data_IF_385821501782
#
_entry.id   IF_385821501782
#
_cell.length_a   1.000
_cell.length_b   1.000
_cell.length_c   1.000
_cell.angle_alpha   90.00
_cell.angle_beta   90.00
_cell.angle_gamma   90.00
#
_symmetry.space_group_name_H-M   'P 1'
#
loop_
_entity.id
_entity.type
_entity.pdbx_description
1 polymer ?
#
# COMPACT_ATOMS: atom_id res chain seq x y z
N UNK A 1 2.34 3.58 24.23
CA UNK A 1 1.50 4.52 23.80
C UNK A 1 0.17 5.11 25.10
N UNK A 2 0.47 5.86 25.86
CA UNK A 2 -0.84 6.26 26.50
C UNK A 2 -1.58 6.99 25.86
N UNK A 3 -3.25 7.03 26.01
CA UNK A 3 -3.83 8.06 24.94
C UNK A 3 -4.17 9.02 25.55
N UNK A 4 -4.38 9.29 27.22
CA UNK A 4 -4.07 10.44 27.60
C UNK A 4 -2.83 11.01 27.21
N UNK A 5 -1.81 10.94 26.23
CA UNK A 5 -0.42 11.65 25.93
C UNK A 5 -1.13 11.45 23.88
N UNK A 6 -1.93 10.72 23.91
CA UNK A 6 -1.71 10.91 22.17
C UNK A 6 -2.46 11.70 21.71
N UNK A 7 -2.49 12.35 20.45
CA UNK A 7 -3.21 13.19 19.56
C UNK A 7 -3.97 12.20 18.85
N UNK A 8 -5.48 11.79 19.23
CA UNK A 8 -6.51 10.42 18.42
C UNK A 8 -8.11 11.83 18.47
N UNK A 9 -8.32 12.58 17.21
CA UNK A 9 -9.40 13.23 18.14
C UNK A 9 -10.52 12.36 17.00
N UNK A 10 -11.07 11.64 17.47
CA UNK A 10 -12.25 10.70 17.36
C UNK A 10 -13.59 11.57 16.98
N UNK A 11 -14.30 11.24 16.01
CA UNK A 11 -15.35 12.02 15.83
C UNK A 11 -16.66 11.06 16.00
N UNK A 12 -17.87 11.84 16.79
CA UNK A 12 -18.88 11.04 16.84
C UNK A 12 -19.82 10.67 15.65
N UNK A 13 -19.69 11.71 15.20
CA UNK A 13 -21.03 11.25 13.88
C UNK A 13 -20.09 10.87 12.57
N UNK A 14 -20.54 10.61 11.43
CA UNK A 14 -19.97 10.45 10.60
C UNK A 14 -20.09 11.98 9.44
N UNK A 15 -18.67 12.44 9.23
CA UNK A 15 -18.78 13.01 8.37
C UNK A 15 -19.23 13.08 6.94
N UNK A 16 -20.15 14.93 6.79
CA UNK A 16 -21.33 14.78 5.67
C UNK A 16 -20.38 14.52 4.52
N UNK A 17 -19.05 15.25 4.40
CA UNK A 17 -18.37 15.03 3.13
C UNK A 17 -17.66 13.72 2.93
N UNK A 18 -17.81 12.39 3.94
CA UNK A 18 -17.28 11.11 3.35
C UNK A 18 -18.57 10.35 2.53
N UNK A 19 -17.90 9.92 1.76
CA UNK A 19 -18.82 8.81 0.38
C UNK A 19 -19.01 7.45 0.69
N UNK A 20 -17.68 7.13 0.68
CA UNK A 20 -17.17 5.97 1.21
C UNK A 20 -16.75 5.56 2.36
N UNK A 21 -16.53 4.32 2.70
CA UNK A 21 -16.90 3.53 3.97
C UNK A 21 -15.60 4.24 4.68
N UNK A 22 -14.23 3.63 3.91
CA UNK A 22 -12.86 4.13 4.31
C UNK A 22 -12.28 5.70 4.42
N UNK A 23 -13.04 6.70 3.64
CA UNK A 23 -12.35 7.87 4.02
C UNK A 23 -13.63 8.33 5.76
N UNK A 24 -14.87 7.63 5.65
CA UNK A 24 -15.61 8.06 6.74
C UNK A 24 -14.91 7.75 8.02
N UNK A 25 -14.54 6.64 8.26
CA UNK A 25 -13.83 5.34 8.88
C UNK A 25 -12.33 6.09 9.10
N UNK A 26 -11.49 6.60 8.15
CA UNK A 26 -10.20 7.49 8.38
C UNK A 26 -10.52 8.97 9.34
N UNK A 27 -11.48 9.31 8.59
CA UNK A 27 -11.95 10.89 9.38
C UNK A 27 -12.40 10.42 11.19
N UNK A 28 -13.23 9.60 10.72
CA UNK A 28 -13.66 9.31 12.54
C UNK A 28 -12.96 8.82 13.30
N UNK A 29 -11.83 8.16 13.28
CA UNK A 29 -10.81 7.52 14.05
C UNK A 29 -9.64 8.69 14.03
N UNK A 30 -9.61 9.64 13.37
CA UNK A 30 -8.63 10.32 13.73
C UNK A 30 -7.25 10.14 13.38
N UNK A 31 -7.30 9.67 11.90
CA UNK A 31 -6.45 9.39 11.29
C UNK A 31 -5.95 10.45 10.06
N UNK A 32 -6.60 10.89 9.77
CA UNK A 32 -6.52 12.15 8.55
C UNK A 32 -6.97 13.48 8.55
N UNK A 33 -6.50 14.30 8.12
CA UNK A 33 -8.06 15.79 8.20
C UNK A 33 -7.76 16.66 6.67
N UNK A 34 -8.32 16.82 6.20
CA UNK A 34 -8.49 17.60 4.83
C UNK A 34 -8.00 19.18 5.26
N UNK A 35 -7.02 19.40 4.54
CA UNK A 35 -6.57 20.06 4.31
C UNK A 35 -6.87 21.40 3.12
N UNK A 36 -6.83 20.51 1.79
CA UNK A 36 -7.51 21.30 0.51
C UNK A 36 -8.34 20.27 -0.07
N UNK A 37 -8.60 20.71 -1.36
CA UNK A 37 -9.10 19.81 -2.33
C UNK A 37 -8.39 17.83 -2.39
N UNK A 38 -8.56 16.99 -2.06
CA UNK A 38 -7.42 16.09 -2.51
C UNK A 38 -6.29 16.19 -1.48
N UNK A 39 -5.81 17.02 -0.82
CA UNK A 39 -4.96 17.04 0.04
C UNK A 39 -4.66 16.68 1.30
N UNK A 40 -4.58 16.10 1.92
CA UNK A 40 -4.34 15.21 3.46
C UNK A 40 -3.36 15.66 4.55
N UNK A 41 -3.10 16.18 5.71
CA UNK A 41 -2.47 15.89 6.87
C UNK A 41 -3.22 14.11 6.94
N UNK A 42 -1.87 13.66 7.88
CA UNK A 42 -1.54 12.48 8.31
C UNK A 42 -1.97 12.64 9.69
N UNK A 43 -2.91 12.35 10.91
CA UNK A 43 -2.94 12.67 11.75
C UNK A 43 -1.92 10.89 12.57
N UNK A 44 -1.66 11.10 13.77
CA UNK A 44 -0.60 10.32 14.53
C UNK A 44 -0.53 8.77 14.44
N UNK A 45 -2.37 8.80 14.50
CA UNK A 45 -2.82 6.98 14.28
C UNK A 45 -2.48 6.57 12.81
N UNK A 46 -2.91 7.14 11.83
CA UNK A 46 -2.77 7.48 10.20
C UNK A 46 -1.87 7.51 9.86
N UNK A 47 -0.49 8.21 10.68
CA UNK A 47 0.69 8.22 10.01
C UNK A 47 1.63 7.01 10.53
N UNK A 48 1.33 6.21 11.71
CA UNK A 48 1.73 5.59 11.96
C UNK A 48 1.37 4.01 11.29
N UNK A 49 -0.13 3.85 10.29
CA UNK A 49 -0.30 3.03 9.99
C UNK A 49 0.23 2.77 8.40
N UNK A 50 0.70 4.12 7.93
CA UNK A 50 1.02 5.06 6.56
C UNK A 50 2.90 4.06 6.87
N UNK A 51 3.30 4.16 8.07
CA UNK A 51 4.37 3.84 8.22
C UNK A 51 4.96 2.18 8.36
N UNK A 52 3.95 1.57 8.64
CA UNK A 52 3.81 0.14 8.70
C UNK A 52 3.62 -0.61 7.24
N UNK A 53 2.92 0.31 6.12
CA UNK A 53 2.32 0.06 5.04
C UNK A 53 3.90 0.01 4.52
N UNK A 54 4.67 1.00 4.24
CA UNK A 54 5.76 2.06 3.56
C UNK A 54 6.86 0.84 4.13
N UNK A 55 6.82 0.30 5.13
CA UNK A 55 7.78 -0.81 5.51
C UNK A 55 7.69 -1.93 4.87
N UNK A 56 6.99 -2.28 4.98
CA UNK A 56 6.23 -3.99 4.10
C UNK A 56 6.68 -3.58 2.63
N UNK A 57 6.32 -2.64 2.05
CA UNK A 57 7.04 -2.56 0.70
C UNK A 57 7.77 -2.70 0.02
N UNK A 58 9.12 -1.79 1.17
CA UNK A 58 10.19 -1.39 0.96
C UNK A 58 10.75 -2.97 1.38
N UNK A 59 10.70 -3.76 2.28
CA UNK A 59 11.11 -5.30 2.79
C UNK A 59 11.17 -5.99 1.34
N UNK A 60 9.59 -5.93 0.78
CA UNK A 60 9.78 -6.63 -0.63
C UNK A 60 10.29 -6.17 -1.91
N UNK A 61 10.75 -4.64 -1.46
CA UNK A 61 11.29 -4.08 -3.15
C UNK A 61 12.52 -4.64 -2.63
N UNK A 62 13.53 -4.59 -1.59
CA UNK A 62 15.02 -5.41 -0.91
C UNK A 62 14.92 -5.97 -1.49
N UNK A 63 13.83 -7.16 -0.82
CA UNK A 63 14.25 -8.36 -0.65
C UNK A 63 14.15 -9.22 -2.62
N UNK A 64 13.70 -8.79 -3.74
CA UNK A 64 13.69 -8.67 -4.98
C UNK A 64 14.74 -8.40 -5.97
N UNK A 65 15.93 -7.69 -4.98
CA UNK A 65 17.12 -6.79 -5.21
C UNK A 65 17.05 -5.57 -5.59
N UNK A 66 16.06 -4.96 -5.58
CA UNK A 66 15.70 -3.54 -6.19
C UNK A 66 16.27 -2.66 -4.91
N UNK A 67 17.25 -1.40 -5.25
CA UNK A 67 17.91 -0.72 -4.52
C UNK A 67 17.28 0.50 -4.33
N UNK A 68 16.95 0.89 -3.31
CA UNK A 68 16.32 2.32 -2.64
C UNK A 68 16.77 3.50 -2.80
N UNK A 69 16.82 4.81 -3.68
CA UNK A 69 17.34 6.13 -3.39
C UNK A 69 16.17 6.77 -3.24
N UNK A 70 16.19 8.22 -3.37
CA UNK A 70 15.06 9.06 -3.05
C UNK A 70 15.40 10.53 -3.98
N UNK A 71 14.07 10.52 -4.46
CA UNK A 71 14.61 11.92 -5.90
C UNK A 71 13.29 12.93 -4.99
N UNK A 72 13.78 14.00 -5.54
CA UNK A 72 13.63 14.91 -5.01
C UNK A 72 11.98 15.04 -6.14
N UNK A 73 10.97 16.25 -5.08
CA UNK A 73 9.62 16.64 -5.47
C UNK A 73 9.41 17.51 -6.50
N UNK A 74 10.41 18.17 -6.41
CA UNK A 74 10.33 19.27 -7.81
C UNK A 74 11.41 19.05 -9.19
N UNK A 75 10.89 19.03 -10.29
CA UNK A 75 11.71 18.44 -11.50
C UNK A 75 11.76 19.65 -12.54
N UNK A 76 12.81 19.46 -13.24
CA UNK A 76 12.86 20.70 -14.66
C UNK A 76 11.97 20.46 -15.17
N UNK A 77 10.91 21.64 -16.32
CA UNK A 77 10.15 21.11 -17.31
C UNK A 77 11.25 20.72 -18.55
N UNK A 78 12.36 21.18 -18.58
CA UNK A 78 13.22 20.49 -19.86
C UNK A 78 13.45 19.35 -20.03
N UNK A 79 13.74 18.63 -18.75
CA UNK A 79 13.82 17.03 -18.68
C UNK A 79 12.44 16.14 -19.39
N UNK A 80 11.21 17.25 -18.89
CA UNK A 80 9.67 16.37 -19.57
C UNK A 80 9.58 16.78 -21.21
N UNK A 81 10.87 17.69 -21.36
CA UNK A 81 11.04 18.06 -23.03
C UNK A 81 11.65 17.38 -23.51
N UNK A 82 12.63 17.04 -23.31
CA UNK A 82 13.12 15.69 -23.69
C UNK A 82 12.56 14.41 -23.91
N UNK A 83 11.85 13.95 -22.95
CA UNK A 83 10.45 12.61 -23.42
C UNK A 83 9.74 13.39 -24.27
N UNK A 84 9.57 14.15 -25.04
CA UNK A 84 7.99 15.07 -25.36
C UNK A 84 6.55 14.77 -24.33
N UNK A 85 7.20 14.50 -22.72
CA UNK A 85 5.87 14.62 -22.07
C UNK A 85 5.85 15.93 -21.41
N UNK A 86 5.95 16.61 -21.84
CA UNK A 86 6.02 17.93 -20.97
C UNK A 86 4.42 18.53 -20.84
N UNK A 87 3.96 18.42 -22.45
CA UNK A 87 2.78 19.12 -22.51
C UNK A 87 1.59 18.03 -23.16
N UNK A 88 2.13 16.48 -22.78
CA UNK A 88 1.33 15.42 -23.51
C UNK A 88 0.91 14.96 -22.53
N UNK A 89 1.36 15.26 -21.43
CA UNK A 89 0.54 14.67 -19.78
C UNK A 89 -0.74 15.42 -19.59
N UNK A 90 -0.62 16.63 -19.89
CA UNK A 90 -1.98 17.47 -20.21
C UNK A 90 -2.20 18.28 -18.66
N UNK A 91 -4.07 18.57 -18.17
CA UNK A 91 -3.64 19.57 -17.22
C UNK A 91 -3.69 18.60 -16.02
N UNK A 92 -3.70 17.52 -15.70
CA UNK A 92 -3.30 16.87 -14.59
C UNK A 92 -1.64 17.10 -13.65
N UNK A 93 -0.68 17.56 -14.59
CA UNK A 93 0.58 18.11 -14.58
C UNK A 93 0.70 19.06 -13.86
N UNK A 94 0.74 19.21 -12.35
CA UNK A 94 1.00 20.68 -11.94
C UNK A 94 2.31 21.69 -12.08
N UNK A 95 2.38 22.67 -13.04
CA UNK A 95 3.33 23.36 -13.24
C UNK A 95 3.77 24.52 -12.16
N UNK A 96 4.90 24.96 -12.13
CA UNK A 96 5.46 25.62 -11.21
C UNK A 96 6.69 26.83 -11.94
N UNK A 97 6.27 28.25 -11.61
CA UNK A 97 7.42 28.91 -11.40
C UNK A 97 8.41 29.42 -10.51
N UNK A 98 9.74 29.15 -10.55
CA UNK A 98 10.25 29.76 -9.78
C UNK A 98 10.44 31.11 -9.90
N UNK A 99 11.35 32.12 -8.57
CA UNK A 99 11.67 33.16 -8.36
C UNK A 99 12.58 33.71 -9.72
N UNK A 100 13.23 32.97 -10.10
CA UNK A 100 14.16 33.40 -11.39
C UNK A 100 13.55 32.91 -12.86
N UNK A 101 11.80 32.59 -12.90
CA UNK A 101 11.17 31.72 -14.10
C UNK A 101 11.66 30.91 -14.57
N UNK A 102 12.19 29.79 -14.09
CA UNK A 102 12.62 28.38 -14.33
C UNK A 102 11.37 28.00 -14.16
N UNK A 103 10.85 27.27 -15.37
CA UNK A 103 9.55 26.22 -15.57
C UNK A 103 10.00 25.11 -14.40
N UNK A 104 9.42 24.35 -13.15
CA UNK A 104 9.06 23.75 -12.49
C UNK A 104 8.33 23.03 -12.87
N UNK A 105 7.96 21.79 -12.09
CA UNK A 105 6.69 20.86 -11.99
C UNK A 105 7.17 19.84 -10.62
N UNK A 106 5.79 19.76 -10.20
CA UNK A 106 5.68 18.66 -8.97
C UNK A 106 5.30 17.42 -9.85
N UNK A 107 6.51 16.56 -9.77
CA UNK A 107 6.30 15.21 -10.43
C UNK A 107 5.37 14.49 -9.88
N UNK A 108 4.35 13.79 -10.84
CA UNK A 108 3.51 13.63 -10.90
C UNK A 108 3.72 11.30 -11.15
N UNK A 109 5.42 11.62 -11.39
CA UNK A 109 6.14 9.91 -11.89
C UNK A 109 7.16 10.56 -12.11
N UNK A 110 8.28 9.41 -12.24
CA UNK A 110 9.70 9.89 -12.03
C UNK A 110 10.66 9.26 -13.53
N UNK A 111 9.83 8.52 -14.66
CA UNK A 111 10.40 8.12 -15.39
C UNK A 111 11.88 8.12 -16.13
N UNK A 112 11.67 10.30 -16.44
CA UNK A 112 12.52 11.33 -16.88
C UNK A 112 13.88 11.19 -16.24
N UNK A 113 13.57 11.33 -14.62
CA UNK A 113 14.64 11.51 -13.60
C UNK A 113 15.79 10.06 -13.75
N UNK A 114 14.48 9.61 -13.29
CA UNK A 114 15.35 8.09 -13.04
C UNK A 114 16.40 7.64 -14.73
N UNK A 115 15.93 8.19 -15.69
CA UNK A 115 16.72 7.86 -16.51
C UNK A 115 17.61 8.76 -17.00
N UNK A 116 17.77 10.36 -16.76
CA UNK A 116 18.66 11.33 -16.72
C UNK A 116 19.89 10.61 -15.30
N UNK A 117 19.38 10.10 -14.55
CA UNK A 117 20.42 9.28 -13.44
C UNK A 117 21.18 8.16 -13.90
N UNK A 118 20.37 7.61 -14.26
CA UNK A 118 21.12 6.20 -14.90
C UNK A 118 21.72 6.67 -16.32
N UNK A 119 21.61 7.41 -16.97
CA UNK A 119 22.66 7.56 -18.39
C UNK A 119 23.95 8.27 -18.04
N UNK A 120 23.89 9.09 -16.57
CA UNK A 120 24.84 9.92 -16.20
C UNK A 120 25.97 8.80 -15.75
N UNK A 121 25.54 7.90 -15.22
CA UNK A 121 26.48 6.42 -14.74
C UNK A 121 26.95 5.31 -14.94
N UNK A 122 25.50 4.98 -15.82
CA UNK A 122 25.79 4.00 -16.05
C UNK A 122 25.95 3.46 -17.54
N UNK A 123 26.79 2.85 -18.16
CA UNK A 123 27.56 2.87 -19.30
C UNK A 123 28.09 1.51 -20.23
N UNK A 124 28.20 0.64 -19.37
CA UNK A 124 27.82 -0.76 -19.57
C UNK A 124 26.86 -1.97 -19.12
N UNK A 125 26.76 -2.83 -20.33
CA UNK A 125 26.17 -4.21 -20.12
C UNK A 125 26.31 -4.77 -18.63
N UNK A 126 27.49 -4.69 -18.09
CA UNK A 126 27.89 -5.31 -16.83
C UNK A 126 27.34 -4.40 -15.81
N UNK A 127 26.95 -3.48 -15.96
CA UNK A 127 25.75 -2.94 -14.68
C UNK A 127 24.79 -3.35 -14.58
N UNK A 128 24.33 -3.53 -15.31
CA UNK A 128 22.81 -4.72 -15.78
C UNK A 128 22.52 -5.75 -15.16
N UNK A 129 21.26 -6.73 -15.02
CA UNK A 129 19.88 -5.94 -14.54
C UNK A 129 20.50 -4.98 -13.48
N UNK A 130 19.38 -3.29 -13.72
CA UNK A 130 19.33 -2.87 -12.13
C UNK A 130 18.48 -2.58 -11.98
N UNK A 131 17.73 -2.30 -10.98
CA UNK A 131 15.95 -1.96 -10.51
C UNK A 131 16.09 -0.65 -9.59
N UNK A 132 16.35 0.49 -9.78
CA UNK A 132 16.26 1.57 -8.14
C UNK A 132 14.62 2.06 -8.33
N UNK A 133 14.51 2.10 -7.29
CA UNK A 133 13.30 2.93 -6.36
C UNK A 133 13.71 3.86 -5.38
N UNK A 134 12.10 4.41 -5.25
CA UNK A 134 11.67 5.23 -4.06
C UNK A 134 10.94 5.52 -3.36
N UNK A 135 10.42 5.56 -2.71
CA UNK A 135 9.04 6.11 -1.88
C UNK A 135 8.82 7.63 -1.32
N UNK A 136 7.97 8.00 -2.62
CA UNK A 136 8.09 9.67 -2.18
C UNK A 136 6.95 10.14 -2.35
N UNK A 137 6.12 11.34 -2.27
CA UNK A 137 4.99 12.20 -2.41
C UNK A 137 5.03 12.59 -4.22
N UNK A 138 3.82 12.41 -4.59
CA UNK A 138 3.56 12.64 -5.72
C UNK A 138 2.58 13.88 -5.93
N UNK A 139 2.12 14.47 -7.17
CA UNK A 139 1.39 15.36 -7.30
C UNK A 139 0.74 14.85 -8.54
N UNK A 140 -0.45 15.04 -8.49
CA UNK A 140 -1.92 14.75 -9.62
C UNK A 140 -2.76 16.01 -9.54
N UNK A 141 -2.91 16.97 -10.59
CA UNK A 141 -3.90 17.94 -10.08
C UNK A 141 -5.43 17.63 -10.81
N UNK A 142 -5.90 16.06 -10.17
CA UNK A 142 -7.00 15.46 -10.25
C UNK A 142 -8.36 16.39 -10.56
N UNK A 143 -8.68 16.57 -11.37
CA UNK A 143 -10.02 17.33 -11.97
C UNK A 143 -11.24 17.28 -10.56
N UNK A 144 -11.31 16.21 -10.54
CA UNK A 144 -12.61 15.78 -9.39
C UNK A 144 -11.86 15.04 -8.00
N UNK A 145 -10.79 15.10 -7.06
CA UNK A 145 -10.69 14.57 -6.08
C UNK A 145 -11.55 14.13 -5.25
N UNK A 146 -11.89 12.48 -4.73
CA UNK A 146 -13.07 12.43 -3.96
C UNK A 146 -12.55 10.89 -3.26
N UNK A 147 -13.15 10.60 -2.49
CA UNK A 147 -12.68 9.38 -1.57
C UNK A 147 -11.63 9.46 -0.81
N UNK A 148 -11.71 10.84 -0.53
CA UNK A 148 -10.19 10.59 0.69
C UNK A 148 -8.67 10.27 -0.07
N UNK A 149 -8.21 9.37 0.31
CA UNK A 149 -6.79 8.88 0.07
C UNK A 149 -6.83 8.02 -0.77
N UNK A 150 -7.86 7.66 -1.59
CA UNK A 150 -7.82 6.77 -2.51
C UNK A 150 -7.92 7.57 -4.42
N UNK A 151 -8.33 8.94 -4.09
CA UNK A 151 -8.15 9.53 -5.41
C UNK A 151 -8.12 11.33 -4.84
N UNK A 152 -6.45 11.45 -4.33
CA UNK A 152 -6.34 12.38 -3.88
C UNK A 152 -5.94 13.45 -4.87
N UNK A 153 -5.11 14.89 -4.42
CA UNK A 153 -3.96 14.66 -5.11
C UNK A 153 -2.64 14.82 -5.06
N UNK A 154 -2.05 15.16 -3.62
CA UNK A 154 -0.95 14.91 -3.28
C UNK A 154 -0.88 13.78 -2.53
N UNK A 155 -0.31 12.63 -2.88
CA UNK A 155 -0.22 11.19 -2.80
C UNK A 155 1.30 10.35 -2.48
N UNK A 156 1.18 9.36 -1.45
CA UNK A 156 2.75 8.89 -1.17
C UNK A 156 2.72 7.71 -2.09
N UNK A 157 3.58 7.37 -3.44
CA UNK A 157 3.65 6.14 -3.96
C UNK A 157 5.58 5.38 -3.65
N UNK A 158 5.27 4.27 -3.57
CA UNK A 158 6.73 3.54 -4.54
C UNK A 158 6.55 3.51 -6.02
N UNK A 159 7.59 3.94 -6.54
CA UNK A 159 7.57 3.95 -7.81
C UNK A 159 9.01 3.48 -7.99
N UNK A 160 9.48 2.09 -8.49
CA UNK A 160 10.76 1.41 -8.59
C UNK A 160 10.68 1.10 -10.95
N UNK A 161 12.01 1.20 -10.88
CA UNK A 161 12.63 1.58 -12.49
C UNK A 161 13.77 0.58 -12.88
N UNK A 162 13.28 -0.74 -13.56
CA UNK A 162 14.65 -1.46 -14.33
C UNK A 162 14.92 -1.06 -15.43
N UNK A 163 15.82 -1.08 -15.50
CA UNK A 163 16.86 -1.24 -16.61
C UNK A 163 17.79 -2.74 -16.82
N UNK A 164 17.40 -2.76 -18.44
CA UNK A 164 18.02 -3.83 -18.71
C UNK A 164 18.20 -3.62 -20.24
N UNK A 165 19.27 -4.50 -20.66
CA UNK A 165 19.95 -4.48 -22.08
C UNK A 165 19.16 -5.11 -23.17
N UNK A 166 18.06 -5.48 -22.89
CA UNK A 166 17.00 -6.28 -23.97
C UNK A 166 15.77 -6.76 -23.31
N UNK A 167 14.61 -6.69 -23.63
CA UNK A 167 13.50 -6.86 -23.72
C UNK A 167 13.37 -8.48 -22.87
N UNK A 168 14.23 -9.58 -23.41
CA UNK A 168 14.14 -10.79 -22.74
C UNK A 168 14.39 -10.58 -21.24
N UNK A 169 15.84 -9.58 -20.65
CA UNK A 169 16.13 -9.39 -19.51
C UNK A 169 14.77 -8.23 -18.70
N UNK A 170 14.34 -7.40 -19.29
CA UNK A 170 13.40 -6.64 -18.81
C UNK A 170 12.31 -7.36 -18.65
N UNK A 171 11.81 -8.70 -19.21
CA UNK A 171 11.14 -9.63 -18.70
C UNK A 171 10.55 -10.31 -17.55
N UNK A 172 12.49 -10.50 -17.51
CA UNK A 172 12.71 -11.30 -15.54
C UNK A 172 12.87 -9.81 -14.48
N UNK A 173 13.08 -8.71 -15.04
CA UNK A 173 12.84 -7.88 -14.24
C UNK A 173 11.61 -7.42 -13.90
N UNK A 174 10.64 -7.42 -14.54
CA UNK A 174 9.09 -7.27 -14.59
C UNK A 174 8.69 -8.85 -13.80
N UNK A 175 8.58 -9.91 -13.81
CA UNK A 175 8.53 -11.19 -13.55
C UNK A 175 8.87 -10.74 -11.84
N UNK A 176 9.91 -10.23 -11.20
CA UNK A 176 10.53 -10.35 -9.82
C UNK A 176 9.30 -9.07 -9.13
N UNK A 177 9.15 -8.13 -9.60
CA UNK A 177 8.06 -7.02 -9.30
C UNK A 177 6.67 -7.63 -9.45
N UNK A 178 6.24 -8.58 -10.29
CA UNK A 178 5.35 -9.41 -10.14
C UNK A 178 5.48 -10.17 -9.00
N UNK A 179 6.36 -10.62 -8.53
CA UNK A 179 5.98 -11.97 -7.36
C UNK A 179 6.41 -11.02 -6.34
N UNK A 180 6.89 -9.88 -6.15
CA UNK A 180 6.82 -9.16 -4.81
C UNK A 180 5.82 -8.14 -4.78
N UNK A 181 5.07 -8.02 -5.61
CA UNK A 181 3.65 -7.39 -5.77
C UNK A 181 2.91 -8.28 -4.99
N UNK A 182 2.33 -9.70 -5.33
CA UNK A 182 1.65 -10.63 -4.87
C UNK A 182 2.37 -10.93 -3.26
N UNK A 183 3.44 -10.95 -3.01
CA UNK A 183 3.88 -10.63 -1.28
C UNK A 183 3.82 -9.77 -0.63
N UNK A 184 3.92 -8.23 -1.38
CA UNK A 184 3.37 -7.04 -0.60
C UNK A 184 2.38 -6.94 -0.08
N UNK A 185 1.06 -7.51 -1.26
CA UNK A 185 -0.45 -7.38 -0.76
C UNK A 185 -0.97 -8.08 0.11
N UNK A 186 -0.16 -9.36 -0.34
CA UNK A 186 -0.92 -10.51 0.89
C UNK A 186 -0.08 -10.70 2.79
N UNK A 187 1.06 -10.03 2.72
CA UNK A 187 1.67 -9.10 3.68
C UNK A 187 0.95 -8.08 4.64
N UNK A 188 -0.09 -7.37 3.68
CA UNK A 188 -1.30 -6.30 4.19
C UNK A 188 -2.19 -7.21 4.26
N UNK A 189 -2.49 -8.29 4.50
CA UNK A 189 -3.84 -9.12 4.49
C UNK A 189 -4.86 -9.24 3.22
N UNK A 190 -4.45 -8.67 1.83
CA UNK A 190 -4.96 -8.37 0.79
C UNK A 190 -4.89 -9.25 -0.37
N UNK A 191 -6.03 -9.71 -0.47
CA UNK A 191 -6.05 -10.45 -1.80
C UNK A 191 -5.95 -9.63 -3.40
N UNK A 192 -4.54 -9.00 -3.59
CA UNK A 192 -4.79 -8.11 -4.60
C UNK A 192 -4.47 -9.17 -6.16
N UNK A 193 -5.42 -8.67 -6.88
CA UNK A 193 -5.28 -9.84 -8.28
C UNK A 193 -4.65 -9.17 -9.45
N UNK A 194 -3.46 -10.19 -9.96
CA UNK A 194 -3.06 -9.31 -11.01
C UNK A 194 -3.70 -9.22 -12.36
N UNK A 195 -4.45 -8.32 -13.30
CA UNK A 195 -5.38 -8.10 -14.04
C UNK A 195 -4.96 -7.49 -15.28
N UNK A 196 -4.23 -8.21 -16.60
CA UNK A 196 -3.82 -7.77 -17.58
C UNK A 196 -4.82 -6.73 -17.96
N UNK A 197 -4.16 -5.41 -17.98
CA UNK A 197 -4.17 -3.92 -17.95
C UNK A 197 -3.86 -3.31 -19.41
N UNK A 198 -4.20 -1.99 -19.94
CA UNK A 198 -3.65 -1.52 -21.11
C UNK A 198 -2.32 -1.36 -20.93
N UNK A 199 -1.17 -1.81 -22.37
CA UNK A 199 -0.31 -1.39 -22.70
C UNK A 199 0.45 -0.26 -23.11
N UNK A 200 -0.55 1.05 -23.49
CA UNK A 200 0.18 1.65 -24.11
C UNK A 200 0.14 1.48 -25.80
N UNK A 201 0.92 2.57 -26.17
CA UNK A 201 1.54 2.93 -27.12
C UNK A 201 2.14 1.34 -27.92
N UNK A 202 3.23 0.35 -27.17
CA UNK A 202 3.84 -0.26 -26.66
C UNK A 202 3.42 -1.94 -27.53
N UNK A 203 2.35 -1.99 -26.41
CA UNK A 203 1.32 -3.06 -26.87
C UNK A 203 2.31 -4.32 -26.12
N UNK A 204 1.91 -5.67 -26.72
CA UNK A 204 2.53 -6.88 -25.52
C UNK A 204 1.62 -6.92 -24.29
N UNK A 205 2.11 -7.88 -23.53
CA UNK A 205 1.34 -8.88 -22.34
C UNK A 205 1.93 -7.92 -21.29
N UNK A 206 2.92 -7.10 -21.39
CA UNK A 206 3.57 -7.10 -20.14
C UNK A 206 3.41 -5.17 -19.19
N UNK A 207 1.83 -5.39 -19.07
CA UNK A 207 1.32 -4.76 -18.55
C UNK A 207 -0.07 -5.21 -17.41
N UNK A 208 0.05 -5.17 -16.21
CA UNK A 208 -1.12 -5.70 -14.71
C UNK A 208 -1.10 -4.73 -14.02
N UNK A 209 -2.25 -4.63 -13.86
CA UNK A 209 -2.79 -3.49 -12.66
C UNK A 209 -3.33 -4.84 -11.14
N UNK A 210 -2.61 -4.21 -10.04
CA UNK A 210 -2.89 -5.11 -9.21
C UNK A 210 -3.80 -4.36 -8.41
N UNK A 211 -5.42 -5.69 -8.19
CA UNK A 211 -6.44 -4.80 -7.96
C UNK A 211 -7.54 -5.42 -6.80
N UNK A 212 -7.80 -5.04 -5.69
CA UNK A 212 -8.52 -5.42 -4.69
C UNK A 212 -9.88 -5.56 -4.94
N UNK A 213 -10.80 -6.39 -4.81
CA UNK A 213 -12.19 -6.24 -5.32
C UNK A 213 -13.02 -5.85 -3.89
N UNK A 214 -13.40 -4.60 -4.41
CA UNK A 214 -14.95 -3.82 -3.64
C UNK A 214 -15.63 -3.41 -4.55
N UNK A 215 -17.02 -3.01 -3.68
CA UNK A 215 -17.75 -2.76 -4.68
C UNK A 215 -17.66 -0.90 -4.77
N UNK A 216 -17.37 -0.20 -3.79
CA UNK A 216 -16.69 0.93 -4.03
C UNK A 216 -16.07 1.14 -5.39
N UNK A 217 -14.77 0.30 -5.82
CA UNK A 217 -14.06 0.52 -6.63
C UNK A 217 -13.69 1.29 -7.93
N UNK A 218 -12.71 2.10 -8.31
CA UNK A 218 -13.04 2.83 -9.56
C UNK A 218 -13.34 1.90 -11.24
N UNK A 219 -12.73 0.85 -10.76
CA UNK A 219 -12.41 0.33 -12.19
C UNK A 219 -13.27 -1.15 -12.03
N UNK A 220 -14.16 -1.70 -13.40
CA UNK A 220 -14.90 -2.67 -13.42
C UNK A 220 -14.08 -3.93 -14.08
N UNK A 221 -14.42 -5.03 -13.21
CA UNK A 221 -13.29 -5.95 -13.37
C UNK A 221 -13.71 -7.38 -13.62
N UNK A 222 -13.43 -7.68 -14.20
CA UNK A 222 -13.92 -9.21 -14.93
C UNK A 222 -13.06 -10.48 -14.35
N UNK A 223 -13.33 -11.78 -13.74
CA UNK A 223 -12.73 -12.62 -13.31
C UNK A 223 -12.96 -13.73 -13.21
N UNK A 224 -12.22 -15.47 -13.19
CA UNK A 224 -12.59 -16.55 -13.10
C UNK A 224 -12.19 -16.52 -11.58
N UNK A 225 -13.23 -16.62 -10.49
CA UNK A 225 -12.99 -16.80 -9.09
C UNK A 225 -11.68 -18.09 -8.98
N UNK A 226 -11.22 -18.70 -9.51
CA UNK A 226 -10.48 -19.81 -9.06
C UNK A 226 -8.59 -19.06 -8.61
N UNK A 227 -8.88 -17.52 -10.00
CA UNK A 227 -7.57 -16.48 -8.61
C UNK A 227 -7.85 -16.21 -7.64
N UNK A 228 -8.71 -16.35 -7.24
CA UNK A 228 -8.78 -15.51 -5.33
C UNK A 228 -7.98 -16.91 -4.58
N UNK A 229 -8.16 -18.27 -4.66
CA UNK A 229 -7.40 -18.90 -4.23
C UNK A 229 -6.05 -19.38 -4.52
N UNK A 230 -5.28 -18.78 -5.36
CA UNK A 230 -3.85 -19.35 -6.19
C UNK A 230 -3.30 -18.93 -4.69
N UNK A 231 -1.95 -19.89 -4.47
CA UNK A 231 -1.03 -19.95 -3.51
C UNK A 231 -0.15 -18.13 -3.80
N UNK A 232 0.30 -17.59 -3.05
CA UNK A 232 0.96 -16.61 -2.19
C UNK A 232 2.72 -17.50 -2.75
N UNK A 233 3.79 -16.81 -3.07
CA UNK A 233 5.05 -17.54 -2.92
C UNK A 233 5.34 -17.09 -1.42
N UNK A 234 5.86 -18.33 -0.87
CA UNK A 234 6.81 -17.91 0.76
C UNK A 234 8.66 -16.51 0.33
N UNK A 235 8.58 -16.62 1.73
CA UNK A 235 9.69 -15.33 1.58
C UNK A 235 11.09 -15.87 1.14
N UNK A 236 11.13 -17.33 1.03
CA UNK A 236 12.10 -18.21 0.29
C UNK A 236 12.05 -18.18 -0.90
N UNK A 237 11.49 -17.44 -1.65
CA UNK A 237 11.45 -17.56 -2.89
C UNK A 237 12.67 -17.20 -3.67
N UNK A 238 13.25 -17.69 -4.33
CA UNK A 238 14.73 -17.08 -4.98
C UNK A 238 14.32 -16.21 -6.09
N UNK A 239 14.54 -15.14 -6.28
CA UNK A 239 14.46 -14.02 -7.03
C UNK A 239 15.02 -13.91 -8.21
N UNK A 240 16.55 -14.89 -8.09
CA UNK A 240 17.62 -15.05 -9.37
C UNK A 240 17.21 -16.10 -9.82
N UNK A 241 15.90 -17.24 -9.46
CA UNK A 241 15.64 -18.30 -10.32
C UNK A 241 15.13 -17.90 -11.47
N UNK A 242 14.22 -19.10 -12.19
CA UNK A 242 12.99 -18.75 -12.89
C UNK A 242 11.99 -18.90 -12.46
N UNK A 243 11.29 -17.41 -12.61
CA UNK A 243 10.08 -17.36 -11.98
C UNK A 243 8.62 -17.53 -12.76
N UNK A 244 9.08 -18.04 -13.96
CA UNK A 244 8.09 -17.81 -14.99
C UNK A 244 6.95 -19.12 -14.48
N UNK A 245 7.18 -20.04 -13.87
CA UNK A 245 6.38 -21.31 -13.32
C UNK A 245 5.39 -19.90 -12.33
N UNK A 246 5.60 -19.58 -11.42
CA UNK A 246 4.61 -18.59 -10.87
C UNK A 246 4.00 -17.79 -11.88
N UNK A 247 4.43 -16.87 -12.58
CA UNK A 247 3.81 -16.09 -13.77
C UNK A 247 2.54 -16.70 -14.29
N UNK A 248 3.10 -17.89 -14.83
CA UNK A 248 2.20 -18.53 -15.62
C UNK A 248 0.92 -19.39 -14.63
N UNK A 249 1.09 -19.45 -13.80
CA UNK A 249 -0.14 -19.83 -12.84
C UNK A 249 -0.86 -18.98 -12.16
N UNK A 250 -0.23 -17.56 -12.10
CA UNK A 250 -1.29 -16.43 -11.82
C UNK A 250 -1.63 -16.31 -12.99
N UNK A 251 -1.50 -16.18 -14.43
CA UNK A 251 -1.92 -15.38 -15.85
C UNK A 251 -2.43 -16.56 -16.28
N UNK A 252 -2.87 -17.77 -15.76
CA UNK A 252 -3.75 -19.04 -17.07
C UNK A 252 -4.69 -18.94 -16.59
N UNK A 253 -5.36 -17.90 -15.31
CA UNK A 253 -6.94 -17.97 -15.05
C UNK A 253 -7.19 -16.39 -15.66
N UNK A 254 -8.01 -16.04 -16.28
CA UNK A 254 -8.70 -15.24 -16.58
C UNK A 254 -8.86 -14.10 -15.41
N UNK A 255 -8.18 -12.93 -15.58
CA UNK A 255 -8.30 -11.70 -15.02
C UNK A 255 -8.03 -10.73 -16.23
N UNK A 256 -9.28 -9.77 -16.01
CA UNK A 256 -8.72 -8.62 -16.90
C UNK A 256 -9.78 -6.97 -16.29
N UNK A 257 -8.96 -6.01 -16.37
CA UNK A 257 -9.47 -4.82 -16.30
C UNK A 257 -10.94 -4.73 -17.56
N UNK A 258 -11.51 -3.61 -17.05
CA UNK A 258 -13.11 -3.22 -18.04
C UNK A 258 -12.33 -2.68 -19.74
N UNK A 259 -10.84 -2.38 -19.23
CA UNK A 259 -10.36 -1.41 -20.57
C UNK A 259 -9.86 -2.84 -21.60
N UNK A 260 -9.63 -3.79 -21.12
CA UNK A 260 -8.69 -5.07 -22.05
C UNK A 260 -9.99 -6.38 -21.86
N UNK A 261 -10.89 -5.62 -21.35
CA UNK A 261 -12.13 -7.58 -21.31
C UNK A 261 -12.57 -7.70 -22.68
N UNK A 262 -12.20 -8.95 -23.06
CA UNK A 262 -13.05 -9.93 -24.08
C UNK A 262 -14.16 -10.55 -23.23
N UNK A 263 -15.37 -10.24 -24.11
CA UNK A 263 -16.03 -11.06 -23.56
C UNK A 263 -16.62 -12.35 -23.91
N UNK A 264 -15.93 -12.51 -25.41
CA UNK A 264 -16.11 -13.85 -26.30
C UNK A 264 -14.97 -14.64 -25.24
N UNK A 265 -13.89 -14.55 -24.89
CA UNK A 265 -12.58 -15.33 -23.99
C UNK A 265 -13.45 -15.70 -23.12
N UNK A 266 -13.98 -14.58 -22.21
CA UNK A 266 -14.25 -14.99 -20.91
C UNK A 266 -15.58 -15.96 -20.71
N UNK A 267 -16.29 -15.65 -21.38
CA UNK A 267 -17.81 -16.79 -21.70
C UNK A 267 -16.78 -18.03 -22.57
N UNK A 268 -16.20 -18.49 -23.24
CA UNK A 268 -15.53 -19.50 -23.24
C UNK A 268 -14.92 -20.25 -22.55
N UNK A 269 -13.81 -19.08 -21.89
CA UNK A 269 -12.81 -19.65 -21.43
C UNK A 269 -13.28 -20.22 -19.31
N UNK A 270 -13.99 -19.17 -19.66
CA UNK A 270 -14.74 -19.42 -17.63
C UNK A 270 -16.29 -19.97 -17.45
N UNK A 271 -15.69 -21.27 -16.48
CA UNK A 271 -17.51 -21.49 -16.55
C UNK A 271 -18.22 -20.88 -15.67
N UNK A 272 -19.72 -20.37 -15.97
CA UNK A 272 -20.44 -19.66 -15.59
C UNK A 272 -20.79 -19.65 -14.54
N UNK A 273 -20.47 -20.88 -13.51
CA UNK A 273 -20.16 -20.46 -11.76
C UNK A 273 -19.30 -19.93 -11.37
N UNK A 274 -18.13 -19.73 -11.58
CA UNK A 274 -16.96 -18.93 -11.63
C UNK A 274 -16.81 -17.58 -12.13
N UNK A 275 -17.85 -16.88 -13.25
CA UNK A 275 -17.67 -15.96 -13.37
C UNK A 275 -17.45 -14.79 -12.53
N UNK A 276 -17.17 -13.92 -12.22
CA UNK A 276 -17.31 -12.38 -11.03
C UNK A 276 -17.34 -11.67 -11.97
N UNK A 277 -18.07 -10.76 -11.82
CA UNK A 277 -18.31 -9.16 -12.78
C UNK A 277 -18.49 -8.63 -11.36
N UNK A 278 -17.26 -7.85 -11.15
CA UNK A 278 -17.33 -6.27 -9.80
C UNK A 278 -16.54 -5.57 -10.06
N UNK A 279 -16.09 -4.61 -9.24
CA UNK A 279 -15.32 -3.34 -8.95
C UNK A 279 -14.57 -3.95 -8.27
N UNK A 280 -13.18 -2.87 -8.69
CA UNK A 280 -12.27 -3.12 -7.89
C UNK A 280 -11.18 -1.51 -7.58
N UNK A 281 -10.25 -1.71 -6.21
CA UNK A 281 -9.49 -0.94 -6.14
C UNK A 281 -8.01 -0.89 -6.66
N UNK A 282 -7.65 -0.33 -8.03
CA UNK A 282 -6.21 -0.41 -8.26
C UNK A 282 -5.01 -0.04 -7.05
N UNK A 283 -4.46 -1.23 -7.13
CA UNK A 283 -3.19 -0.85 -5.68
C UNK A 283 -1.78 -0.79 -6.00
N UNK A 284 -1.59 -1.07 -7.39
CA UNK A 284 -0.32 -1.46 -7.49
C UNK A 284 -0.51 -1.48 -9.21
N UNK A 285 0.51 -0.92 -10.15
CA UNK A 285 0.57 -1.77 -11.35
C UNK A 285 2.25 -1.32 -11.83
N UNK A 286 2.15 -2.62 -12.36
CA UNK A 286 3.72 -2.94 -13.63
C UNK A 286 3.50 -2.90 -14.66
N UNK A 287 4.55 -2.47 -15.58
CA UNK A 287 4.43 -1.57 -16.60
C UNK A 287 5.82 -1.81 -17.54
N UNK A 288 5.93 -2.90 -18.75
CA UNK A 288 7.01 -2.48 -19.45
C UNK A 288 7.13 -1.89 -20.43
N UNK A 289 8.35 -0.72 -20.72
CA UNK A 289 7.97 0.51 -21.95
C UNK A 289 8.94 0.38 -22.56
N UNK A 290 9.68 -0.51 -22.50
CA UNK A 290 10.84 -1.03 -23.77
C UNK A 290 11.64 0.42 -23.69
N UNK A 291 12.07 0.72 -25.13
CA UNK A 291 12.81 1.86 -25.04
C UNK A 291 12.88 3.36 -24.93
N UNK A 292 11.35 3.28 -24.73
CA UNK A 292 10.58 4.85 -24.92
C UNK A 292 11.27 6.11 -24.24
N UNK A 293 11.95 5.69 -23.00
CA UNK A 293 12.71 6.82 -22.66
C UNK A 293 14.17 6.51 -23.16
N UNK A 294 14.41 5.69 -22.85
CA UNK A 294 16.20 5.51 -23.47
C UNK A 294 16.52 5.91 -24.75
N UNK A 295 15.43 6.20 -26.08
CA UNK A 295 15.81 6.48 -27.20
C UNK A 295 15.52 8.29 -27.56
N UNK A 296 14.80 8.43 -26.58
CA UNK A 296 14.46 10.01 -26.64
C UNK A 296 15.45 10.71 -25.84
N UNK A 297 16.02 10.00 -24.49
CA UNK A 297 16.84 10.96 -23.56
C UNK A 297 18.47 10.04 -23.93
N UNK A 298 18.79 9.27 -24.69
CA UNK A 298 19.90 8.88 -25.11
C UNK A 298 20.77 7.50 -24.15
N UNK A 299 19.57 7.11 -23.41
CA UNK A 299 20.53 6.40 -22.31
C UNK A 299 20.83 5.40 -23.13
N UNK A 300 22.28 5.15 -23.23
CA UNK A 300 23.14 3.97 -24.06
C UNK A 300 23.88 3.21 -23.07
N UNK A 301 23.68 2.53 -23.29
CA UNK A 301 25.31 1.30 -22.42
C UNK A 301 26.08 0.65 -23.94
N UNK A 302 27.13 0.24 -23.61
CA UNK A 302 27.77 -0.75 -24.38
C UNK A 302 27.54 -2.16 -24.37
N UNK A 303 26.77 -2.67 -25.22
CA UNK A 303 26.76 -4.25 -25.18
C UNK A 303 27.89 -5.19 -25.13
N UNK A 304 27.70 -6.59 -25.13
CA UNK A 304 28.50 -7.31 -25.35
C UNK A 304 29.72 -7.42 -26.45
N UNK A 305 28.98 -7.05 -27.52
CA UNK A 305 29.79 -6.81 -29.08
C UNK A 305 30.25 -5.23 -28.53
N UNK A 306 30.21 -4.42 -27.98
CA UNK A 306 30.99 -3.27 -27.91
C UNK A 306 30.10 -2.48 -28.34
N UNK A 307 28.65 -2.54 -29.08
CA UNK A 307 28.04 -1.70 -29.46
C UNK A 307 26.81 -1.08 -28.53
N UNK A 308 27.04 0.70 -28.83
CA UNK A 308 25.75 1.07 -27.72
C UNK A 308 24.57 1.19 -28.35
N UNK A 309 23.61 0.12 -27.23
CA UNK A 309 22.04 0.22 -27.50
C UNK A 309 21.52 1.10 -26.58
N UNK A 310 19.91 1.51 -26.90
CA UNK A 310 19.33 1.84 -26.10
C UNK A 310 18.96 0.54 -24.61
N UNK A 311 18.57 1.11 -23.39
CA UNK A 311 18.23 0.24 -22.55
C UNK A 311 16.62 -0.02 -22.58
N UNK A 312 16.37 -1.25 -22.16
CA UNK A 312 15.01 -1.37 -22.20
C UNK A 312 14.52 -1.26 -20.56
N UNK A 313 13.49 -1.02 -20.52
CA UNK A 313 12.92 -0.63 -19.23
C UNK A 313 11.60 -0.67 -18.76
N UNK A 314 11.13 -1.00 -17.58
CA UNK A 314 9.92 -1.40 -16.74
C UNK A 314 9.39 -0.20 -15.72
N UNK A 315 8.49 0.30 -14.90
CA UNK A 315 7.96 0.81 -14.38
C UNK A 315 6.89 -0.16 -13.18
N UNK A 316 7.11 0.43 -11.78
CA UNK A 316 6.98 -0.43 -11.29
C UNK A 316 6.17 0.57 -9.76
N UNK A 317 4.65 0.90 -10.05
CA UNK A 317 4.46 1.58 -8.81
C UNK A 317 2.97 0.96 -8.04
N UNK A 318 3.22 1.29 -6.25
CA UNK A 318 2.18 1.16 -5.48
C UNK A 318 1.66 2.21 -4.61
N UNK A 319 0.31 2.51 -4.71
CA UNK A 319 0.06 3.67 -4.24
C UNK A 319 -0.08 3.41 -2.75
N UNK A 320 1.00 3.70 -1.87
CA UNK A 320 1.45 3.80 -0.43
C UNK A 320 0.29 4.15 0.12
N UNK A 321 -0.07 5.44 0.26
CA UNK A 321 -1.56 5.95 0.62
C UNK A 321 -2.56 5.59 0.50
N UNK A 322 -3.12 5.26 -0.88
CA UNK A 322 -4.24 4.21 -1.33
C UNK A 322 -4.32 3.27 -0.22
N UNK A 323 -3.41 3.08 -0.21
CA UNK A 323 -3.25 1.04 0.28
C UNK A 323 -4.17 1.45 1.67
N UNK A 324 -4.40 2.56 2.28
CA UNK A 324 -4.93 2.93 3.80
C UNK A 324 -6.51 2.43 3.47
N UNK A 325 -6.87 3.42 2.70
CA UNK A 325 -8.30 3.22 1.94
C UNK A 325 -8.81 1.91 1.72
N UNK A 326 -7.73 1.38 0.82
CA UNK A 326 -7.93 -0.19 -0.07
C UNK A 326 -8.31 -1.28 1.06
N UNK A 327 -7.21 -1.04 2.11
CA UNK A 327 -7.42 -1.64 3.47
C UNK A 327 -8.74 -1.93 4.27
N UNK A 328 -8.69 -0.56 4.50
CA UNK A 328 -10.17 -0.22 5.51
C UNK A 328 -11.52 -0.60 4.13
N UNK A 329 -11.55 -0.63 3.15
CA UNK A 329 -12.62 -0.96 2.29
C UNK A 329 -12.96 -2.57 2.51
N UNK A 330 -11.64 -3.20 2.56
CA UNK A 330 -11.80 -4.89 2.63
C UNK A 330 -11.93 -5.25 3.87
N UNK A 331 -11.27 -4.33 5.20
CA UNK A 331 -11.19 -4.89 6.70
C UNK A 331 -11.79 -4.08 7.49
N UNK A 332 -13.73 -3.95 7.41
CA UNK A 332 -14.40 -3.33 8.27
C UNK A 332 -15.56 -3.92 9.17
N UNK A 333 -16.29 -3.42 10.02
CA UNK A 333 -17.51 -4.01 9.88
C UNK A 333 -18.27 -2.55 10.22
N UNK A 334 -19.71 -2.57 10.96
CA UNK A 334 -20.41 -1.76 11.53
C UNK A 334 -19.59 -0.71 12.52
N UNK A 335 -19.27 -1.78 13.83
CA UNK A 335 -18.41 -1.13 14.67
C UNK A 335 -17.34 -0.15 14.48
N UNK A 336 -15.92 -0.54 12.98
CA UNK A 336 -15.57 0.17 12.63
C UNK A 336 -13.92 -0.85 12.20
N UNK A 337 -13.12 -0.22 11.85
CA UNK A 337 -11.80 -0.87 11.55
C UNK A 337 -11.78 -2.10 11.92
N UNK A 338 -11.03 -3.07 10.84
CA UNK A 338 -10.44 -4.53 11.11
C UNK A 338 -8.89 -4.77 10.89
N UNK A 339 -8.03 -3.93 11.08
CA UNK A 339 -6.22 -4.07 10.78
C UNK A 339 -5.87 -5.35 11.08
N UNK A 340 -5.49 -5.79 9.47
CA UNK A 340 -4.60 -7.03 9.65
C UNK A 340 -3.46 -6.62 10.53
N UNK A 341 -2.77 -7.26 11.61
CA UNK A 341 -1.76 -7.43 12.04
C UNK A 341 -0.73 -6.17 11.94
N UNK A 342 -0.39 -6.73 10.46
CA UNK A 342 1.30 -6.18 9.80
C UNK A 342 1.03 -4.75 9.81
N UNK A 343 -0.22 -4.28 9.70
CA UNK A 343 -0.43 -2.87 9.19
C UNK A 343 -0.96 -2.08 10.48
N UNK A 344 -1.70 -2.72 11.31
CA UNK A 344 -2.02 -2.23 12.93
C UNK A 344 -1.30 -1.24 13.46
N UNK A 345 -1.73 0.36 14.03
CA UNK A 345 -0.94 0.96 14.19
C UNK A 345 -0.49 0.81 15.76
N UNK A 346 -1.04 -0.11 16.65
CA UNK A 346 -0.24 -0.76 17.76
C UNK A 346 -1.12 -2.35 17.54
N UNK A 347 -0.55 -3.42 17.84
CA UNK A 347 -0.76 -4.55 17.61
C UNK A 347 -1.75 -4.81 19.18
N UNK A 348 -1.91 -4.38 20.18
CA UNK A 348 -3.06 -4.45 21.60
C UNK A 348 -3.26 -3.11 22.10
N UNK A 349 -4.56 -3.40 22.39
CA UNK A 349 -5.04 -1.65 23.57
C UNK A 349 -5.52 -1.78 24.56
N UNK A 350 -4.66 -1.62 25.58
CA UNK A 350 -5.26 -2.07 27.44
C UNK A 350 -6.34 -0.96 27.67
N UNK A 351 -7.42 -1.27 27.71
CA UNK A 351 -8.11 -0.90 27.93
C UNK A 351 -8.64 -0.64 30.09
N UNK A 352 -8.74 0.23 30.62
CA UNK A 352 -8.66 0.45 31.97
C UNK A 352 -9.92 1.20 32.23
N UNK A 353 -11.03 -0.35 32.92
CA UNK A 353 -12.26 0.08 32.82
C UNK A 353 -12.90 0.56 34.02
N UNK A 354 -11.73 0.77 34.80
CA UNK A 354 -12.08 1.67 36.40
C UNK A 354 -10.58 2.83 36.42
N UNK A 355 -10.92 3.90 35.80
CA UNK A 355 -9.76 4.74 35.87
C UNK A 355 -9.40 5.00 37.22
N UNK A 356 -8.61 5.18 37.84
CA UNK A 356 -7.96 6.24 39.12
C UNK A 356 -8.28 5.38 40.08
N UNK A 357 -8.82 3.63 39.87
CA UNK A 357 -9.00 2.66 40.81
C UNK A 357 -7.35 2.26 40.82
N UNK A 358 -6.72 2.20 41.95
CA UNK A 358 -5.58 2.17 42.66
C UNK A 358 -4.80 0.66 42.13
N UNK A 359 -5.78 -0.14 42.26
CA UNK A 359 -5.60 -1.72 41.92
C UNK A 359 -5.19 -2.45 40.33
N UNK A 360 -6.47 -1.60 39.54
CA UNK A 360 -6.81 -1.53 37.99
C UNK A 360 -5.73 -0.83 37.54
N UNK A 361 -5.31 0.31 37.94
CA UNK A 361 -3.91 1.32 37.29
C UNK A 361 -3.33 0.47 37.56
N UNK A 362 -2.19 0.16 38.66
CA UNK A 362 -1.22 -1.23 38.91
C UNK A 362 -0.91 -1.83 37.47
N UNK A 363 -2.56 -2.68 37.58
CA UNK A 363 -2.15 -3.49 36.55
C UNK A 363 -2.25 -3.20 34.93
N UNK A 364 -2.86 -2.28 34.51
CA UNK A 364 -2.60 -1.27 33.58
C UNK A 364 -1.57 -1.03 33.36
N UNK A 365 -0.31 -0.55 34.09
CA UNK A 365 0.85 0.22 34.34
C UNK A 365 2.10 -1.22 33.87
N UNK A 366 1.58 -2.34 35.09
CA UNK A 366 2.55 -3.59 34.83
C UNK A 366 2.74 -3.87 33.06
N UNK A 367 1.15 -4.28 32.74
CA UNK A 367 0.59 -4.84 32.22
C UNK A 367 1.57 -4.21 30.23
N UNK A 368 1.36 -2.74 30.73
CA UNK A 368 1.57 -2.00 29.44
C UNK A 368 3.08 -1.91 29.60
N UNK A 369 3.79 -1.84 30.49
CA UNK A 369 5.63 -2.00 30.67
C UNK A 369 6.46 -3.15 30.24
N UNK A 370 5.26 -4.47 30.57
CA UNK A 370 6.11 -5.73 30.56
C UNK A 370 6.19 -5.73 28.80
N UNK A 371 4.55 -5.83 28.27
CA UNK A 371 4.32 -5.89 26.74
C UNK A 371 5.07 -4.91 25.86
N UNK A 372 5.63 -3.80 26.57
CA UNK A 372 6.24 -2.84 25.79
C UNK A 372 7.75 -3.05 26.19
N UNK A 373 8.34 -3.76 27.01
CA UNK A 373 9.48 -3.88 27.23
C UNK A 373 10.00 -5.33 26.01
N UNK A 374 9.02 -6.50 25.73
CA UNK A 374 8.95 -7.64 24.94
C UNK A 374 8.47 -7.04 23.38
N UNK A 375 8.18 -5.63 22.87
CA UNK A 375 8.90 -5.31 21.84
C UNK A 375 7.31 -4.98 20.96
N UNK A 376 5.98 -5.53 22.18
CA UNK A 376 5.27 -5.40 21.42
C UNK A 376 4.44 -3.67 21.54
N UNK A 377 3.97 -2.95 20.46
CA UNK A 377 3.19 -2.10 20.08
C UNK A 377 1.94 -2.26 20.54
N UNK A 378 2.04 -1.56 21.99
CA UNK A 378 1.10 -1.26 22.41
C UNK A 378 0.37 0.53 22.84
N UNK A 379 -1.00 0.58 22.66
CA UNK A 379 -1.90 1.42 23.52
C UNK A 379 -2.45 1.45 24.44
N UNK A 380 -2.23 2.36 25.37
CA UNK A 380 -2.92 2.15 27.03
C UNK A 380 -3.79 3.46 26.83
N UNK A 381 -5.15 2.96 26.85
CA UNK A 381 -6.09 4.13 26.66
C UNK A 381 -6.81 3.78 28.45
N UNK A 382 -5.72 5.21 29.28
CA UNK A 382 -5.36 5.73 30.39
C UNK A 382 -6.76 6.95 30.70
N UNK A 383 -7.48 7.30 29.42
CA UNK A 383 -8.33 8.23 29.83
C UNK A 383 -9.11 8.23 30.62
N UNK A 384 -9.97 9.22 31.01
CA UNK A 384 -11.08 9.18 32.27
C UNK A 384 -12.27 9.13 31.74
N UNK A 385 -12.56 7.94 31.01
CA UNK A 385 -14.08 7.46 30.13
C UNK A 385 -14.67 6.26 30.81
N UNK A 386 -15.80 6.54 30.52
CA UNK A 386 -16.68 5.16 30.94
C UNK A 386 -16.16 4.09 30.35
N UNK A 387 -15.94 3.08 30.22
CA UNK A 387 -15.68 1.17 29.79
C UNK A 387 -16.58 1.63 28.32
N UNK A 388 -17.88 1.73 28.55
CA UNK A 388 -18.76 2.14 26.99
C UNK A 388 -17.99 2.81 25.88
N UNK A 389 -17.09 4.14 26.33
CA UNK A 389 -16.71 4.78 25.40
C UNK A 389 -15.45 4.46 25.35
N UNK A 390 -14.57 3.62 26.04
CA UNK A 390 -13.36 3.16 25.80
C UNK A 390 -13.49 1.58 24.72
N UNK A 391 -14.83 1.00 24.69
CA UNK A 391 -15.11 0.09 23.59
C UNK A 391 -15.72 0.14 22.29
N UNK A 392 -16.25 1.44 22.43
CA UNK A 392 -17.06 2.23 21.66
C UNK A 392 -15.53 2.82 20.46
N UNK A 393 -14.20 3.32 21.18
CA UNK A 393 -13.16 3.85 20.83
C UNK A 393 -12.34 2.89 20.08
N UNK A 394 -12.48 1.97 21.30
CA UNK A 394 -11.07 0.69 20.28
C UNK A 394 -11.75 -0.21 18.93
N UNK A 395 -12.91 -0.34 19.14
CA UNK A 395 -13.41 -0.98 17.86
C UNK A 395 -13.25 -0.13 16.84
N UNK A 396 -14.06 1.05 17.05
CA UNK A 396 -13.51 2.18 15.69
C UNK A 396 -12.15 1.68 15.21
N UNK A 397 -11.55 2.18 16.03
CA UNK A 397 -9.76 2.54 15.66
C UNK A 397 -9.04 1.11 15.11
N UNK A 398 -9.67 0.05 15.39
CA UNK A 398 -9.57 -1.63 14.86
C UNK A 398 -8.19 -1.93 15.29
N UNK A 399 -8.10 -1.51 16.23
CA UNK A 399 -6.93 -2.62 16.82
C UNK A 399 -6.62 -3.77 17.22
N UNK A 400 -5.84 -5.03 16.49
CA UNK A 400 -6.04 -6.09 16.83
C UNK A 400 -6.66 -6.71 17.91
N UNK A 401 -5.84 -6.49 19.41
CA UNK A 401 -5.88 -7.03 20.41
C UNK A 401 -6.19 -6.18 21.12
N UNK A 402 -7.45 -6.31 22.17
CA UNK A 402 -8.14 -5.55 23.50
C UNK A 402 -7.85 -6.22 24.47
N UNK A 403 -7.04 -6.03 25.48
CA UNK A 403 -6.98 -6.41 26.77
C UNK A 403 -7.69 -5.19 27.95
N UNK A 404 -8.86 -5.94 28.59
CA UNK A 404 -9.32 -5.10 29.38
C UNK A 404 -9.80 -5.61 30.90
N UNK A 405 -9.46 -4.55 31.49
CA UNK A 405 -8.83 -4.82 32.91
C UNK A 405 -9.98 -4.03 33.79
N UNK A 406 -11.07 -4.48 34.96
CA UNK A 406 -11.86 -4.33 35.31
C UNK A 406 -12.03 -4.42 36.91
N UNK A 407 -12.13 -4.20 37.72
CA UNK A 407 -12.09 -4.60 39.18
C UNK A 407 -12.73 -5.73 39.97
N UNK A 408 -13.60 -6.45 38.92
CA UNK A 408 -14.02 -7.70 39.43
C UNK A 408 -13.37 -8.83 38.56
N UNK A 409 -12.94 -8.60 37.41
CA UNK A 409 -12.08 -10.05 36.68
C UNK A 409 -10.48 -9.49 37.27
N UNK A 410 -10.36 -8.49 37.65
CA UNK A 410 -8.83 -8.52 38.37
C UNK A 410 -8.72 -9.23 39.58
N UNK A 411 -10.02 -8.48 40.50
CA UNK A 411 -10.08 -9.46 41.78
C UNK A 411 -10.07 -11.11 41.68
N UNK A 412 -10.08 -11.64 40.79
CA UNK A 412 -10.12 -13.01 40.46
C UNK A 412 -8.68 -13.41 39.83
N UNK A 413 -7.89 -12.22 39.93
CA UNK A 413 -6.33 -12.51 39.39
C UNK A 413 -6.69 -12.67 37.46
N UNK A 414 -7.64 -12.24 36.91
CA UNK A 414 -7.62 -12.52 35.23
C UNK A 414 -8.13 -11.12 34.50
N UNK A 415 -7.26 -11.28 33.50
CA UNK A 415 -8.03 -9.81 32.58
C UNK A 415 -9.14 -10.82 31.58
N UNK A 416 -9.51 -9.66 30.87
CA UNK A 416 -10.59 -10.31 29.58
C UNK A 416 -9.61 -9.49 28.23
N UNK A 417 -9.31 -10.99 27.26
CA UNK A 417 -8.67 -10.69 25.72
C UNK A 417 -9.85 -10.61 24.76
N UNK A 418 -9.68 -9.61 23.58
CA UNK A 418 -10.66 -9.89 22.56
C UNK A 418 -9.73 -9.65 21.21
N UNK A 419 -10.53 -10.41 20.04
CA UNK A 419 -9.82 -10.88 19.23
C UNK A 419 -10.89 -9.67 18.18
N UNK A 420 -10.12 -8.52 18.13
CA UNK A 420 -10.21 -7.30 16.78
C UNK A 420 -11.54 -8.19 15.38
N UNK A 421 -11.06 -8.97 15.14
CA UNK A 421 -11.34 -9.91 13.99
C UNK A 421 -12.86 -10.78 13.90
N UNK A 422 -12.71 -11.39 15.03
CA UNK A 422 -13.83 -12.16 14.74
C UNK A 422 -14.51 -11.65 16.31
N UNK A 423 -14.45 -11.10 16.91
CA UNK A 423 -15.13 -10.59 18.21
C UNK A 423 -15.05 -11.78 19.28
N UNK A 424 -14.24 -12.48 19.05
CA UNK A 424 -14.01 -13.81 20.20
C UNK A 424 -13.39 -13.23 21.66
N UNK A 425 -14.13 -13.81 22.54
CA UNK A 425 -13.02 -13.33 23.76
C UNK A 425 -12.48 -14.38 25.07
N UNK A 426 -11.58 -14.14 25.69
CA UNK A 426 -11.05 -14.92 26.64
C UNK A 426 -10.71 -14.58 27.86
N UNK A 427 -11.27 -15.14 28.93
CA UNK A 427 -10.80 -14.70 30.12
C UNK A 427 -9.36 -15.73 30.83
N UNK A 428 -8.21 -14.75 30.89
CA UNK A 428 -7.06 -15.66 31.15
C UNK A 428 -6.32 -14.73 32.38
N UNK A 429 -5.16 -15.37 33.16
CA UNK A 429 -4.35 -14.48 33.69
C UNK A 429 -3.40 -13.50 32.92
N UNK A 430 -3.10 -12.78 33.58
CA UNK A 430 -2.30 -11.37 32.87
C UNK A 430 -1.33 -11.83 32.31
N UNK A 431 -0.65 -13.15 32.70
CA UNK A 431 1.26 -13.55 32.36
C UNK A 431 0.52 -14.01 31.25
N UNK A 432 -0.72 -15.16 30.94
CA UNK A 432 -1.14 -15.80 29.68
C UNK A 432 -1.73 -14.90 28.56
N UNK A 433 -2.10 -13.07 28.86
CA UNK A 433 -2.36 -12.72 27.84
C UNK A 433 -0.86 -12.02 27.32
N UNK A 434 0.08 -12.02 28.30
CA UNK A 434 1.13 -11.53 27.59
C UNK A 434 1.73 -12.57 26.50
N UNK A 435 2.14 -13.56 27.16
CA UNK A 435 2.82 -15.08 26.18
C UNK A 435 1.82 -15.08 25.02
N UNK A 436 0.70 -14.94 25.00
CA UNK A 436 -0.21 -14.57 23.36
C UNK A 436 0.37 -13.48 22.42
N UNK A 437 0.38 -12.44 23.26
CA UNK A 437 0.80 -11.68 22.34
C UNK A 437 1.99 -11.09 22.26
N UNK A 438 3.24 -11.73 22.41
CA UNK A 438 4.75 -11.94 22.01
C UNK A 438 5.00 -12.77 21.35
N UNK A 439 4.20 -14.00 20.95
CA UNK A 439 4.50 -15.19 20.53
C UNK A 439 3.85 -14.52 18.70
#
# INVERSE_FOLDING_TARGET
>A
MRLSRFFLPILKENPKEAEIVSHRLMLRAGMIRQEAAGIYAWLPLGFRVLKKIEQIVREEQDRSGALELLMPTLQLADLWRESGRYDAYGPEMLRIADRHKRELLYGPTNEEMITEIFRAYVKSYKNLPLNLYHIQWKFRDEQRPRFGVMRGREFLMKDAYSFDLNEAAARVAYNKMFVAYLRTFARMGLKAIPMRAETGPIGGDLSHEFIVLAETGESGVFINRDVLDLPVPGEDVDYDSDLTPIIKQWTSVYAATEDVHDAARFEQEVPADKRVNTRGIEVGQIFYFGTKYSDAMKALVAGPDGVDVPIHGGSYGVGVSRLLGAIIEACHDDAGIKWPEAVAPFRVSILNLKQGDAAVDAACEKLYAELTAKGVDVLYDDTDQRAGAKFAAADLIGIPWQIMIGPKSLAEGKVEIKKRSDGSRETMSPADAVARLVG
#
